data_IF_561445808679
#
_entry.id   IF_561445808679
#
_cell.length_a   1.000
_cell.length_b   1.000
_cell.length_c   1.000
_cell.angle_alpha   90.00
_cell.angle_beta   90.00
_cell.angle_gamma   90.00
#
_symmetry.space_group_name_H-M   'P 1'
#
loop_
_entity.id
_entity.type
_entity.pdbx_description
1 polymer ?
#
# COMPACT_ATOMS: atom_id res chain seq x y z
N UNK A 1 19.07 -0.94 24.22
CA UNK A 1 18.40 0.48 24.82
C UNK A 1 17.89 0.78 24.13
N UNK A 2 17.28 0.67 22.95
CA UNK A 2 16.41 1.65 21.42
C UNK A 2 15.27 1.46 22.10
N UNK A 3 15.08 -0.15 22.45
CA UNK A 3 13.50 -0.64 22.78
C UNK A 3 13.47 -0.17 24.35
N UNK A 4 14.21 0.03 25.24
CA UNK A 4 14.14 0.52 26.51
C UNK A 4 13.55 2.04 26.61
N UNK A 5 14.39 2.65 25.60
CA UNK A 5 13.59 4.22 25.62
C UNK A 5 12.13 4.40 24.57
N UNK A 6 12.22 3.25 23.85
CA UNK A 6 10.37 3.68 22.92
C UNK A 6 9.72 3.26 24.32
N UNK A 7 9.76 2.03 25.04
CA UNK A 7 9.07 1.90 26.21
C UNK A 7 8.84 2.10 27.41
N UNK A 8 10.11 2.93 27.85
CA UNK A 8 10.06 3.61 29.04
C UNK A 8 10.50 2.67 30.04
N UNK A 9 11.33 1.42 29.16
CA UNK A 9 11.64 0.25 30.60
C UNK A 9 13.01 0.32 31.26
N UNK A 10 12.62 0.91 32.27
CA UNK A 10 13.86 0.96 33.06
C UNK A 10 14.82 2.01 32.73
N UNK A 11 14.18 3.16 31.81
CA UNK A 11 14.45 4.35 31.31
C UNK A 11 13.56 5.40 31.38
N UNK A 12 13.47 6.68 31.07
CA UNK A 12 12.19 7.93 30.59
C UNK A 12 11.98 7.43 29.35
N UNK A 13 10.57 7.50 28.80
CA UNK A 13 10.48 7.26 27.66
C UNK A 13 10.95 8.27 26.68
N UNK A 14 11.37 8.14 26.09
CA UNK A 14 12.20 9.27 24.87
C UNK A 14 12.36 8.35 23.33
N UNK A 15 11.64 8.79 22.62
CA UNK A 15 11.51 8.34 21.00
C UNK A 15 12.88 9.00 20.39
N UNK A 16 13.39 10.13 20.21
CA UNK A 16 14.46 10.78 19.75
C UNK A 16 15.75 9.89 20.21
N UNK A 17 15.80 9.70 21.85
CA UNK A 17 16.77 8.72 22.28
C UNK A 17 16.63 7.21 21.32
N UNK A 18 15.07 6.81 21.83
CA UNK A 18 15.10 5.32 20.69
C UNK A 18 16.12 5.12 19.03
N UNK A 19 15.52 6.69 18.58
CA UNK A 19 15.98 6.75 17.31
C UNK A 19 17.58 6.55 16.87
N UNK A 20 18.40 7.28 18.00
CA UNK A 20 19.64 7.68 18.01
C UNK A 20 20.39 5.78 18.15
N UNK A 21 19.55 5.26 19.43
CA UNK A 21 20.46 3.69 19.81
C UNK A 21 19.68 2.87 18.39
N UNK A 22 18.62 3.14 17.88
CA UNK A 22 18.30 1.97 16.36
C UNK A 22 19.31 2.89 15.59
N UNK A 23 19.81 3.82 15.53
CA UNK A 23 20.96 4.44 14.37
C UNK A 23 22.21 3.12 14.50
N UNK A 24 22.26 3.68 15.73
CA UNK A 24 23.96 2.76 16.37
C UNK A 24 24.05 1.10 16.20
N UNK A 25 22.66 0.69 16.13
CA UNK A 25 22.22 -0.56 15.93
C UNK A 25 22.46 -1.06 14.34
N UNK A 26 22.04 -0.25 13.93
CA UNK A 26 21.68 -0.04 12.08
C UNK A 26 22.90 -0.13 11.35
N UNK A 27 24.12 0.61 11.99
CA UNK A 27 25.53 0.79 11.81
C UNK A 27 26.29 -0.62 11.93
N UNK A 28 25.98 -1.55 12.79
CA UNK A 28 26.42 -2.87 13.14
C UNK A 28 25.61 -3.73 12.33
N UNK A 29 24.59 -3.26 11.34
CA UNK A 29 24.24 -4.28 10.50
C UNK A 29 22.55 -4.76 11.21
N UNK A 30 22.35 -4.00 12.00
CA UNK A 30 21.04 -4.74 12.89
C UNK A 30 19.74 -4.51 11.85
N UNK A 31 19.28 -5.45 10.86
CA UNK A 31 18.04 -5.54 10.50
C UNK A 31 16.55 -5.43 10.76
N UNK A 32 16.61 -5.64 12.22
CA UNK A 32 15.39 -5.12 13.06
C UNK A 32 15.57 -4.21 13.42
N UNK A 33 16.80 -3.75 13.55
CA UNK A 33 16.85 -2.06 14.62
C UNK A 33 16.53 -0.72 12.77
N UNK A 34 16.82 -1.42 11.64
CA UNK A 34 16.19 -0.66 10.69
C UNK A 34 14.60 -0.55 10.26
N UNK A 35 14.09 -2.37 10.78
CA UNK A 35 12.56 -2.18 10.57
C UNK A 35 12.15 -0.93 11.50
N UNK A 36 12.61 -1.19 12.96
CA UNK A 36 12.25 -0.61 13.66
C UNK A 36 12.41 1.19 13.57
N UNK A 37 13.24 1.47 12.79
CA UNK A 37 13.69 3.29 12.46
C UNK A 37 12.15 3.29 11.57
N UNK A 38 12.21 2.26 10.49
CA UNK A 38 10.79 2.82 9.40
C UNK A 38 9.45 2.89 10.22
N UNK A 39 9.41 2.11 11.40
CA UNK A 39 8.12 2.39 12.28
C UNK A 39 8.23 4.07 12.95
N UNK A 40 9.30 4.14 13.38
CA UNK A 40 9.57 5.48 13.27
C UNK A 40 8.89 6.55 12.50
N UNK A 41 9.50 6.45 11.54
CA UNK A 41 9.31 7.63 10.36
C UNK A 41 8.36 7.48 9.64
N UNK A 42 7.55 6.22 9.91
CA UNK A 42 5.77 6.08 9.64
C UNK A 42 5.21 6.77 10.89
N UNK A 43 5.59 7.22 11.57
CA UNK A 43 4.60 8.11 12.46
C UNK A 43 4.63 7.84 13.87
N UNK A 44 5.46 7.33 14.57
CA UNK A 44 5.92 7.16 15.58
C UNK A 44 6.81 7.75 16.81
N UNK A 45 6.44 8.84 17.12
CA UNK A 45 7.56 9.81 18.06
C UNK A 45 8.40 10.49 17.82
N UNK A 46 8.36 10.43 16.26
CA UNK A 46 9.33 11.70 15.19
C UNK A 46 8.56 12.41 14.22
N UNK A 47 9.28 13.24 13.66
CA UNK A 47 8.43 13.61 12.57
C UNK A 47 8.04 12.44 11.44
N UNK A 48 7.29 12.58 11.06
CA UNK A 48 6.45 11.93 9.93
C UNK A 48 7.17 11.55 8.74
N UNK A 49 7.63 11.02 7.70
CA UNK A 49 8.51 10.46 6.73
C UNK A 49 8.01 9.37 6.50
N UNK A 50 7.11 9.14 5.32
CA UNK A 50 6.73 7.83 4.57
C UNK A 50 7.82 7.39 3.75
N UNK A 51 8.71 8.23 3.18
CA UNK A 51 9.60 8.04 2.05
C UNK A 51 10.63 7.88 2.56
N UNK A 52 11.30 8.11 3.70
CA UNK A 52 12.27 7.58 4.64
C UNK A 52 11.77 6.19 5.95
N UNK A 53 10.27 6.17 5.76
CA UNK A 53 10.27 4.84 6.17
C UNK A 53 10.05 3.27 5.29
N UNK A 54 9.66 3.84 4.37
CA UNK A 54 10.45 3.02 2.98
C UNK A 54 11.59 2.88 2.91
N UNK A 55 12.52 3.56 2.78
CA UNK A 55 13.69 3.51 2.90
C UNK A 55 14.09 2.27 3.44
N UNK A 56 14.09 2.73 5.15
CA UNK A 56 14.61 1.87 6.10
C UNK A 56 13.92 0.32 5.71
N UNK A 57 12.56 0.20 6.04
CA UNK A 57 12.10 -0.78 5.24
C UNK A 57 12.40 -2.08 4.42
N UNK A 58 13.33 -1.03 3.46
CA UNK A 58 13.52 -1.64 2.50
C UNK A 58 14.79 -2.36 2.50
N UNK A 59 15.82 -1.60 3.33
CA UNK A 59 17.23 -2.47 3.53
C UNK A 59 17.20 -3.42 4.23
N UNK A 60 15.95 -3.27 5.58
CA UNK A 60 15.57 -4.23 6.26
C UNK A 60 15.04 -5.51 5.55
N UNK A 61 14.13 -5.70 4.85
CA UNK A 61 13.52 -6.36 3.86
C UNK A 61 14.58 -7.22 2.82
N UNK A 62 15.66 -6.17 2.46
CA UNK A 62 16.45 -7.06 1.53
C UNK A 62 17.59 -7.73 2.23
N UNK A 63 17.52 -7.95 3.74
CA UNK A 63 18.25 -8.75 4.82
C UNK A 63 17.14 -10.06 5.30
N UNK A 64 16.23 -9.89 4.55
CA UNK A 64 15.03 -10.83 4.93
C UNK A 64 14.43 -10.31 6.01
N UNK A 65 14.54 -9.76 6.81
CA UNK A 65 13.42 -9.56 7.62
C UNK A 65 12.00 -9.66 7.23
N UNK A 66 11.43 -10.22 7.81
CA UNK A 66 9.87 -10.32 7.53
C UNK A 66 8.71 -9.72 7.69
N UNK A 67 9.18 -8.88 9.31
CA UNK A 67 8.46 -7.48 9.65
C UNK A 67 8.29 -6.69 8.56
N UNK A 68 9.74 -6.18 8.36
CA UNK A 68 10.32 -4.60 7.33
C UNK A 68 9.48 -5.31 6.47
N UNK A 69 9.48 -6.57 5.72
CA UNK A 69 8.68 -7.00 4.16
C UNK A 69 7.02 -7.49 4.08
N UNK A 70 6.88 -7.29 5.38
CA UNK A 70 5.33 -7.25 5.88
C UNK A 70 4.90 -5.58 6.06
N UNK A 71 6.18 -4.23 6.66
CA UNK A 71 5.58 -3.29 6.40
C UNK A 71 5.43 -2.62 4.78
N UNK A 72 6.49 -3.09 4.38
CA UNK A 72 6.63 -2.60 2.79
C UNK A 72 5.74 -3.10 1.86
N UNK A 73 4.76 -4.21 2.24
CA UNK A 73 3.77 -4.42 1.65
C UNK A 73 2.46 -4.17 1.60
N UNK A 74 2.64 -2.96 3.34
CA UNK A 74 1.79 -2.10 3.75
C UNK A 74 1.81 -0.68 2.99
N UNK A 75 3.24 -0.62 2.25
CA UNK A 75 3.63 1.25 2.20
C UNK A 75 2.96 1.02 0.48
N UNK A 76 3.37 0.13 -0.11
CA UNK A 76 3.11 -0.48 -1.56
C UNK A 76 1.25 0.01 -2.12
N UNK A 77 0.58 -1.21 -0.66
CA UNK A 77 -0.73 -1.52 -0.73
C UNK A 77 -1.42 0.25 -0.50
N UNK A 78 -0.88 1.06 0.29
CA UNK A 78 -1.62 2.51 0.71
C UNK A 78 -1.18 3.27 -0.10
N UNK A 79 -0.19 3.15 -0.79
CA UNK A 79 0.59 4.30 -1.32
C UNK A 79 1.81 5.33 -0.61
N UNK A 80 2.27 4.67 0.43
CA UNK A 80 2.67 5.41 1.42
C UNK A 80 4.54 5.73 1.30
N UNK A 81 4.67 6.80 0.55
CA UNK A 81 6.26 7.42 0.47
C UNK A 81 6.72 6.28 -0.76
N UNK A 82 5.49 5.26 -1.23
CA UNK A 82 5.76 4.65 -2.70
C UNK A 82 4.63 4.83 -3.40
N UNK A 83 4.74 4.81 -4.81
CA UNK A 83 3.55 4.72 -6.06
C UNK A 83 2.51 3.50 -5.49
N UNK A 84 1.68 3.51 -4.99
CA UNK A 84 0.41 2.55 -5.26
C UNK A 84 0.50 1.38 -6.36
N UNK A 85 1.34 0.73 -5.95
CA UNK A 85 0.59 -1.07 -6.07
C UNK A 85 0.56 -2.52 -5.93
N UNK A 86 -0.59 -2.52 -5.91
CA UNK A 86 -0.91 -3.97 -4.96
C UNK A 86 -0.21 -4.77 -5.46
N UNK A 87 -0.01 -5.31 -6.93
CA UNK A 87 0.84 -6.58 -7.05
C UNK A 87 2.36 -6.50 -6.28
N UNK A 88 3.21 -5.53 -6.26
CA UNK A 88 4.91 -5.23 -5.43
C UNK A 88 4.16 -5.16 -3.84
N UNK A 89 3.04 -5.21 -3.52
CA UNK A 89 2.48 -5.35 -1.70
C UNK A 89 2.55 -6.90 -1.96
N UNK A 90 1.47 -7.37 -2.59
CA UNK A 90 1.57 -8.74 -2.55
C UNK A 90 2.68 -9.86 -2.96
N UNK A 91 3.50 -9.00 -3.50
CA UNK A 91 5.23 -9.77 -3.59
C UNK A 91 5.80 -9.53 -2.34
N UNK A 92 5.86 -8.93 -1.48
CA UNK A 92 6.36 -8.24 -0.41
C UNK A 92 5.80 -9.59 0.61
N UNK A 93 4.26 -8.90 0.72
CA UNK A 93 3.77 -10.09 1.29
C UNK A 93 3.86 -11.60 1.55
N UNK A 94 4.01 -11.83 0.68
CA UNK A 94 4.66 -13.26 0.25
C UNK A 94 5.97 -13.82 0.74
N UNK A 95 6.42 -13.13 0.52
CA UNK A 95 8.13 -13.10 0.91
C UNK A 95 8.07 -13.02 2.50
N UNK A 96 7.09 -12.49 3.43
CA UNK A 96 7.11 -12.45 4.29
C UNK A 96 6.51 -13.39 5.10
N UNK A 97 5.04 -14.27 4.23
CA UNK A 97 4.45 -15.14 4.62
C UNK A 97 5.58 -16.54 4.27
N UNK A 98 6.01 -16.77 3.55
CA UNK A 98 7.00 -18.01 3.22
C UNK A 98 7.90 -18.01 4.57
N UNK A 99 8.49 -16.56 5.11
CA UNK A 99 9.16 -16.79 6.58
C UNK A 99 8.46 -17.29 7.81
N UNK A 100 7.37 -17.40 7.99
CA UNK A 100 5.90 -18.03 8.96
C UNK A 100 5.52 -16.97 9.52
N UNK A 101 5.38 -15.63 9.01
CA UNK A 101 4.40 -14.72 9.50
C UNK A 101 2.69 -15.17 8.68
N UNK A 102 2.34 -16.83 8.66
CA UNK A 102 1.70 -16.81 8.31
C UNK A 102 0.08 -16.83 8.36
N UNK A 103 -0.45 -16.46 9.74
CA UNK A 103 -1.65 -15.65 9.54
C UNK A 103 -2.04 -13.78 9.44
N UNK A 104 -1.24 -13.38 9.64
CA UNK A 104 -1.84 -12.04 9.62
C UNK A 104 -1.66 -11.43 8.26
N UNK A 105 -0.54 -11.88 7.13
CA UNK A 105 0.39 -11.53 6.37
C UNK A 105 -0.67 -12.33 4.89
N UNK A 106 -1.40 -13.37 5.03
CA UNK A 106 -2.03 -14.36 4.53
C UNK A 106 -3.35 -13.68 4.20
N UNK A 107 -3.92 -13.10 5.49
CA UNK A 107 -5.04 -12.39 5.43
C UNK A 107 -5.10 -10.76 4.67
N UNK A 108 -3.71 -10.30 5.03
CA UNK A 108 -3.75 -9.19 3.76
C UNK A 108 -3.93 -9.69 2.40
N UNK A 109 -2.69 -10.95 2.12
CA UNK A 109 -2.92 -11.19 0.68
C UNK A 109 -4.57 -11.06 0.19
N UNK A 110 -4.88 -11.94 0.68
CA UNK A 110 -6.57 -12.21 0.29
C UNK A 110 -7.28 -10.93 0.01
N UNK A 111 -6.80 -10.20 1.30
CA UNK A 111 -7.95 -8.64 1.19
C UNK A 111 -7.48 -7.95 0.06
N UNK A 112 -6.18 -8.11 -0.58
CA UNK A 112 -5.17 -6.97 -1.83
C UNK A 112 -6.40 -7.65 -2.80
N UNK A 113 -6.17 -9.50 -2.98
CA UNK A 113 -6.68 -10.03 -4.26
C UNK A 113 -8.34 -9.78 -4.14
N UNK A 114 -8.91 -9.68 -3.28
CA UNK A 114 -10.44 -9.58 -3.22
C UNK A 114 -10.79 -8.18 -4.14
N UNK A 115 -10.35 -7.02 -3.58
CA UNK A 115 -10.45 -5.24 -3.98
C UNK A 115 -9.82 -5.70 -5.28
N UNK A 116 -8.70 -6.36 -5.64
CA UNK A 116 -8.36 -6.04 -7.25
C UNK A 116 -9.29 -6.83 -8.19
N UNK A 117 -9.36 -8.23 -7.79
CA UNK A 117 -10.88 -9.02 -8.34
C UNK A 117 -11.87 -8.01 -8.88
N UNK A 118 -12.76 -7.62 -7.37
CA UNK A 118 -13.50 -6.47 -7.63
C UNK A 118 -13.35 -5.51 -8.64
N UNK A 119 -12.07 -4.92 -8.31
CA UNK A 119 -11.76 -3.69 -9.33
C UNK A 119 -12.14 -3.92 -10.67
N UNK A 120 -11.57 -5.27 -11.17
CA UNK A 120 -11.33 -5.48 -12.77
C UNK A 120 -12.91 -5.81 -13.12
N UNK A 121 -13.70 -7.17 -12.35
CA UNK A 121 -14.49 -7.03 -12.43
C UNK A 121 -15.41 -5.71 -12.92
N UNK A 122 -15.49 -5.01 -11.93
CA UNK A 122 -15.86 -3.66 -12.33
C UNK A 122 -15.77 -2.99 -13.78
N UNK A 123 -14.28 -2.35 -13.28
CA UNK A 123 -13.95 -1.97 -15.16
C UNK A 123 -14.24 -3.43 -16.00
N UNK A 124 -14.25 -4.40 -16.54
CA UNK A 124 -14.93 -4.98 -17.14
C UNK A 124 -16.03 -4.81 -17.31
N UNK A 125 -17.29 -5.09 -16.47
CA UNK A 125 -18.56 -4.72 -16.46
C UNK A 125 -19.18 -3.40 -16.95
N UNK A 126 -17.98 -2.46 -16.82
CA UNK A 126 -18.28 -0.98 -17.38
C UNK A 126 -18.02 -1.18 -18.52
N UNK A 127 -16.52 -1.34 -19.20
CA UNK A 127 -16.32 -2.02 -20.67
C UNK A 127 -17.62 -2.64 -21.10
N UNK A 128 -18.17 -3.63 -20.73
CA UNK A 128 -18.84 -3.96 -21.34
C UNK A 128 -20.25 -3.49 -21.93
N UNK A 129 -20.71 -2.35 -20.89
CA UNK A 129 -22.17 -1.68 -21.19
C UNK A 129 -21.61 -0.83 -21.94
N UNK A 130 -20.53 0.09 -21.78
CA UNK A 130 -20.24 1.13 -22.68
C UNK A 130 -20.55 1.09 -23.89
N UNK A 131 -20.79 0.06 -24.94
CA UNK A 131 -21.29 0.05 -26.14
C UNK A 131 -22.74 -0.33 -26.29
N UNK A 132 -23.34 -0.78 -25.00
CA UNK A 132 -24.94 -1.05 -25.35
C UNK A 132 -25.21 0.70 -24.95
N UNK A 133 -24.89 1.31 -23.80
CA UNK A 133 -25.10 2.49 -23.72
C UNK A 133 -24.87 3.63 -24.79
N UNK A 134 -23.57 3.20 -25.93
CA UNK A 134 -23.49 4.05 -26.67
C UNK A 134 -24.55 4.13 -27.78
N UNK A 135 -25.22 2.69 -28.19
CA UNK A 135 -25.75 2.03 -29.00
C UNK A 135 -27.44 2.96 -28.87
N UNK A 136 -27.91 2.61 -27.45
CA UNK A 136 -28.77 3.18 -27.14
C UNK A 136 -29.02 5.29 -27.41
N UNK A 137 -28.29 5.44 -27.09
CA UNK A 137 -27.80 6.73 -27.23
C UNK A 137 -27.42 7.51 -28.40
N UNK A 138 -27.00 6.63 -29.18
CA UNK A 138 -26.94 6.64 -30.61
C UNK A 138 -27.62 6.34 -31.83
N UNK A 139 -28.96 5.44 -31.16
CA UNK A 139 -30.66 5.15 -31.35
C UNK A 139 -31.22 6.63 -31.26
N UNK A 140 -31.56 6.90 -30.02
CA UNK A 140 -32.06 7.88 -29.16
C UNK A 140 -31.63 9.73 -29.81
N UNK A 141 -30.58 9.65 -30.26
CA UNK A 141 -30.02 10.58 -31.39
C UNK A 141 -30.36 10.65 -32.69
N UNK A 142 -30.32 9.48 -33.24
CA UNK A 142 -30.93 9.37 -34.87
C UNK A 142 -32.57 10.06 -34.74
N UNK A 143 -32.95 8.93 -33.83
CA UNK A 143 -34.76 9.57 -33.94
C UNK A 143 -34.67 11.04 -33.19
N UNK A 144 -34.29 11.57 -32.91
CA UNK A 144 -34.36 13.41 -32.56
C UNK A 144 -33.98 14.11 -33.99
N UNK A 145 -32.65 13.46 -34.68
CA UNK A 145 -32.33 14.10 -35.66
C UNK A 145 -34.09 14.04 -36.96
N UNK A 146 -33.91 12.76 -37.43
CA UNK A 146 -35.43 12.34 -37.75
C UNK A 146 -36.51 13.75 -37.70
N UNK A 147 -36.60 13.79 -36.25
CA UNK A 147 -37.78 14.14 -36.14
C UNK A 147 -37.48 16.18 -35.98
N UNK A 148 -36.21 16.43 -35.55
CA UNK A 148 -35.98 17.68 -36.31
C UNK A 148 -36.21 17.99 -37.75
N UNK A 149 -35.54 16.84 -38.70
CA UNK A 149 -35.99 17.47 -39.63
C UNK A 149 -37.57 17.11 -40.84
N UNK A 150 -38.31 16.81 -39.57
CA UNK A 150 -39.66 16.46 -40.24
C UNK A 150 -40.60 17.99 -39.54
N UNK A 151 -39.58 18.82 -38.93
CA UNK A 151 -40.26 19.69 -37.97
C UNK A 151 -39.61 21.21 -39.02
N UNK A 152 -38.62 20.75 -39.81
CA UNK A 152 -37.71 22.02 -40.91
C UNK A 152 -38.77 21.90 -41.98
N UNK A 153 -39.38 21.24 -42.45
CA UNK A 153 -40.09 20.87 -44.19
C UNK A 153 -41.44 21.29 -43.56
N UNK A 154 -42.43 21.48 -42.83
CA UNK A 154 -43.73 22.22 -42.58
C UNK A 154 -43.21 23.85 -42.46
#
# INVERSE_FOLDING_TARGET
LGACYSNGHGVEQNYDLAVEWYRRAVDQGNANAQCNLGCYYNGHGVEQSYETAVEWYRRAADQDDADAQCNLGYCYYNGHGVEQSYETAVEWYRRAADQGLNFTVVRQIRLVCTETLSLSAISQDVVLMQPMILSYIESSIERLEVVADMLENI
#
